data_IF_604622282060
#
_entry.id   IF_604622282060
#
_cell.length_a   1.000
_cell.length_b   1.000
_cell.length_c   1.000
_cell.angle_alpha   90.00
_cell.angle_beta   90.00
_cell.angle_gamma   90.00
#
_symmetry.space_group_name_H-M   'P 1'
#
loop_
_entity.id
_entity.type
_entity.pdbx_description
1 polymer ?
2 non-polymer ?
3 water ?
#
# COMPACT_ATOMS: atom_id res chain seq x y z
N UNK A 1 20.83 0.63 10.58
CA UNK A 1 20.45 1.99 11.06
C UNK A 1 18.96 2.01 11.31
N UNK A 2 18.45 3.09 11.90
CA UNK A 2 17.01 3.21 12.13
C UNK A 2 16.44 3.85 10.88
N UNK A 3 15.20 3.51 10.53
CA UNK A 3 14.57 4.06 9.33
C UNK A 3 14.17 5.54 9.49
N UNK A 4 14.46 6.34 8.47
CA UNK A 4 14.11 7.75 8.46
C UNK A 4 13.10 8.05 7.37
N UNK A 5 12.17 8.94 7.67
CA UNK A 5 11.15 9.31 6.69
C UNK A 5 11.03 10.82 6.56
N UNK A 6 11.07 11.29 5.32
CA UNK A 6 10.97 12.71 5.06
C UNK A 6 9.86 12.99 4.08
N UNK A 7 8.65 13.09 4.57
CA UNK A 7 7.56 13.43 3.67
C UNK A 7 7.88 14.87 3.25
N UNK A 8 8.04 15.08 1.94
CA UNK A 8 8.35 16.42 1.47
C UNK A 8 7.09 17.23 1.28
N UNK A 9 6.92 18.21 2.16
CA UNK A 9 5.78 19.12 2.13
C UNK A 9 6.27 20.53 1.77
N UNK A 10 7.50 20.85 2.17
CA UNK A 10 8.08 22.16 1.88
C UNK A 10 9.56 22.03 1.53
N UNK A 11 10.10 22.96 0.73
CA UNK A 11 11.52 22.92 0.34
C UNK A 11 12.42 22.83 1.57
N UNK A 12 11.92 23.36 2.69
CA UNK A 12 12.68 23.30 3.93
C UNK A 12 12.74 21.82 4.24
N UNK A 13 11.60 21.15 4.15
CA UNK A 13 11.52 19.71 4.42
C UNK A 13 12.41 18.95 3.45
N UNK A 14 12.35 19.35 2.19
CA UNK A 14 13.14 18.70 1.15
C UNK A 14 14.65 18.79 1.40
N UNK A 15 15.09 19.93 1.93
CA UNK A 15 16.49 20.17 2.21
C UNK A 15 17.03 19.22 3.27
N UNK A 16 16.18 18.85 4.22
CA UNK A 16 16.56 17.92 5.28
C UNK A 16 16.91 16.59 4.64
N UNK A 17 16.06 16.15 3.72
CA UNK A 17 16.21 14.89 3.03
C UNK A 17 17.48 14.80 2.23
N UNK A 18 17.66 15.73 1.30
CA UNK A 18 18.84 15.71 0.43
C UNK A 18 20.15 15.76 1.22
N UNK A 19 20.08 16.26 2.45
CA UNK A 19 21.26 16.33 3.29
C UNK A 19 21.42 14.98 3.96
N UNK A 20 20.30 14.48 4.48
CA UNK A 20 20.29 13.19 5.14
C UNK A 20 20.84 12.16 4.18
N UNK A 21 20.36 12.19 2.94
CA UNK A 21 20.83 11.23 1.96
C UNK A 21 22.33 11.39 1.71
N UNK A 22 22.82 12.63 1.84
CA UNK A 22 24.24 12.92 1.64
C UNK A 22 25.03 12.38 2.83
N UNK A 23 24.45 12.49 4.02
CA UNK A 23 25.10 12.02 5.24
C UNK A 23 25.26 10.49 5.26
N UNK A 24 24.92 9.85 4.14
CA UNK A 24 25.01 8.40 4.04
C UNK A 24 26.43 7.92 3.69
N UNK A 25 26.80 6.79 4.27
CA UNK A 25 28.10 6.19 4.03
C UNK A 25 27.91 5.02 3.07
N UNK A 26 28.28 5.20 1.79
CA UNK A 26 28.09 4.08 0.87
C UNK A 26 28.73 2.80 1.42
N UNK A 27 28.23 1.66 0.95
CA UNK A 27 28.71 0.38 1.43
C UNK A 27 28.24 -0.70 0.46
N UNK A 28 29.17 -1.28 -0.32
CA UNK A 28 28.79 -2.33 -1.27
C UNK A 28 28.13 -3.50 -0.55
N UNK A 29 28.84 -4.03 0.44
CA UNK A 29 28.39 -5.17 1.25
C UNK A 29 26.97 -5.03 1.80
N UNK A 30 26.80 -4.17 2.81
CA UNK A 30 25.48 -3.96 3.40
C UNK A 30 24.98 -2.57 3.02
N UNK A 31 24.50 -2.39 1.77
CA UNK A 31 23.99 -1.10 1.30
C UNK A 31 22.65 -0.73 1.92
N UNK A 32 22.38 0.58 2.00
CA UNK A 32 21.12 1.05 2.54
C UNK A 32 20.24 1.61 1.42
N UNK A 33 18.93 1.51 1.63
CA UNK A 33 17.96 1.94 0.63
C UNK A 33 17.30 3.30 0.83
N UNK A 34 17.39 4.12 -0.20
CA UNK A 34 16.77 5.44 -0.21
C UNK A 34 15.63 5.32 -1.20
N UNK A 35 14.43 5.10 -0.71
CA UNK A 35 13.29 4.95 -1.59
C UNK A 35 12.37 6.16 -1.60
N UNK A 36 12.18 6.71 -2.79
CA UNK A 36 11.31 7.87 -2.98
C UNK A 36 9.94 7.31 -3.39
N UNK A 37 8.87 8.07 -3.20
CA UNK A 37 7.57 7.53 -3.58
C UNK A 37 6.44 8.55 -3.75
N UNK A 38 5.73 8.43 -4.86
CA UNK A 38 4.58 9.29 -5.16
C UNK A 38 3.52 9.07 -4.10
N UNK A 39 2.66 10.06 -3.89
CA UNK A 39 1.60 9.90 -2.92
C UNK A 39 0.39 10.71 -3.31
N UNK A 40 -0.78 10.08 -3.20
CA UNK A 40 -2.03 10.72 -3.53
C UNK A 40 -2.68 11.24 -2.26
N UNK A 41 -2.71 10.39 -1.25
CA UNK A 41 -3.29 10.78 0.02
C UNK A 41 -2.16 11.08 1.02
N UNK A 42 -2.17 12.29 1.57
CA UNK A 42 -1.15 12.71 2.54
C UNK A 42 -0.74 11.61 3.49
N UNK A 43 0.41 11.78 4.13
CA UNK A 43 0.94 10.80 5.08
C UNK A 43 0.14 10.89 6.39
N UNK A 44 -0.29 12.09 6.72
CA UNK A 44 -1.04 12.33 7.94
C UNK A 44 -2.46 11.81 7.78
N UNK A 45 -3.07 12.06 6.63
CA UNK A 45 -4.43 11.58 6.38
C UNK A 45 -4.51 10.09 6.69
N UNK A 46 -3.61 9.31 6.07
CA UNK A 46 -3.59 7.87 6.28
C UNK A 46 -3.67 7.47 7.74
N UNK A 47 -2.85 8.11 8.59
CA UNK A 47 -2.88 7.78 10.01
C UNK A 47 -4.32 7.84 10.54
N UNK A 48 -5.10 8.80 10.04
CA UNK A 48 -6.49 8.96 10.45
C UNK A 48 -7.34 7.80 9.90
N UNK A 49 -7.23 7.52 8.60
CA UNK A 49 -7.99 6.42 8.00
C UNK A 49 -7.77 5.11 8.75
N UNK A 50 -6.52 4.76 8.98
CA UNK A 50 -6.23 3.52 9.66
C UNK A 50 -6.55 3.50 11.13
N UNK A 51 -6.67 4.68 11.73
CA UNK A 51 -7.02 4.73 13.14
C UNK A 51 -8.52 4.47 13.23
N UNK A 52 -9.26 4.94 12.22
CA UNK A 52 -10.71 4.75 12.14
C UNK A 52 -11.00 3.30 11.92
N UNK A 53 -10.47 2.78 10.83
CA UNK A 53 -10.65 1.38 10.48
C UNK A 53 -10.30 0.54 11.70
N UNK A 54 -9.20 0.87 12.38
CA UNK A 54 -8.79 0.11 13.55
C UNK A 54 -9.84 0.15 14.64
N UNK A 55 -10.36 1.34 14.92
CA UNK A 55 -11.38 1.53 15.94
C UNK A 55 -12.61 0.73 15.64
N UNK A 56 -13.11 0.89 14.42
CA UNK A 56 -14.30 0.15 14.02
C UNK A 56 -14.00 -1.33 14.14
N UNK A 57 -12.79 -1.70 13.75
CA UNK A 57 -12.33 -3.07 13.79
C UNK A 57 -12.50 -3.61 15.19
N UNK A 58 -11.96 -2.87 16.14
CA UNK A 58 -12.02 -3.25 17.54
C UNK A 58 -13.41 -3.16 18.17
N UNK A 59 -14.17 -2.15 17.78
CA UNK A 59 -15.46 -1.95 18.40
C UNK A 59 -16.73 -2.53 17.83
N UNK A 60 -16.86 -2.59 16.51
CA UNK A 60 -18.11 -3.10 15.98
C UNK A 60 -17.99 -4.46 15.27
N UNK A 61 -18.86 -5.40 15.64
CA UNK A 61 -18.79 -6.69 14.98
C UNK A 61 -19.78 -6.76 13.83
N UNK A 62 -19.28 -7.22 12.69
CA UNK A 62 -20.07 -7.34 11.48
C UNK A 62 -20.68 -8.71 11.30
N UNK A 63 -21.99 -8.78 11.49
CA UNK A 63 -22.74 -10.02 11.31
C UNK A 63 -22.05 -11.28 11.82
N UNK A 64 -21.77 -11.32 13.11
CA UNK A 64 -21.15 -12.49 13.69
C UNK A 64 -19.65 -12.62 13.78
N UNK A 65 -18.89 -11.70 13.18
CA UNK A 65 -17.45 -11.81 13.28
C UNK A 65 -16.71 -10.47 13.25
N UNK A 66 -15.52 -10.45 13.84
CA UNK A 66 -14.74 -9.25 13.87
C UNK A 66 -13.80 -9.20 12.68
N UNK A 67 -13.78 -8.04 12.03
CA UNK A 67 -12.94 -7.86 10.86
C UNK A 67 -11.79 -6.94 11.20
N UNK A 68 -10.66 -7.15 10.53
CA UNK A 68 -9.49 -6.32 10.74
C UNK A 68 -9.63 -5.06 9.90
N UNK A 69 -8.77 -4.08 10.14
CA UNK A 69 -8.83 -2.83 9.40
C UNK A 69 -8.86 -3.00 7.88
N UNK A 70 -8.03 -3.90 7.36
CA UNK A 70 -7.97 -4.11 5.93
C UNK A 70 -9.32 -4.56 5.40
N UNK A 71 -9.89 -5.54 6.07
CA UNK A 71 -11.19 -6.08 5.69
C UNK A 71 -12.25 -4.99 5.75
N UNK A 72 -12.18 -4.10 6.74
CA UNK A 72 -13.17 -3.02 6.84
C UNK A 72 -12.98 -1.99 5.74
N UNK A 73 -11.75 -1.83 5.24
CA UNK A 73 -11.53 -0.86 4.16
C UNK A 73 -12.31 -1.35 2.94
N UNK A 74 -12.28 -2.65 2.70
CA UNK A 74 -13.01 -3.25 1.58
C UNK A 74 -14.50 -2.96 1.66
N UNK A 75 -15.11 -3.35 2.78
CA UNK A 75 -16.52 -3.15 3.00
C UNK A 75 -16.88 -1.69 2.75
N UNK A 76 -16.12 -0.79 3.37
CA UNK A 76 -16.40 0.62 3.20
C UNK A 76 -16.20 1.03 1.77
N UNK A 77 -15.08 0.66 1.17
CA UNK A 77 -14.84 1.03 -0.23
C UNK A 77 -15.91 0.40 -1.12
N UNK A 78 -16.36 -0.80 -0.77
CA UNK A 78 -17.38 -1.48 -1.55
C UNK A 78 -18.68 -0.69 -1.58
N UNK A 79 -18.93 0.06 -0.50
CA UNK A 79 -20.13 0.88 -0.38
C UNK A 79 -20.14 2.12 -1.30
N UNK A 80 -18.95 2.50 -1.77
CA UNK A 80 -18.84 3.66 -2.66
C UNK A 80 -18.68 3.25 -4.12
N UNK A 81 -17.74 2.34 -4.38
CA UNK A 81 -17.49 1.90 -5.74
C UNK A 81 -17.65 0.39 -5.85
N UNK A 82 -18.44 -0.04 -6.83
CA UNK A 82 -18.68 -1.47 -7.07
C UNK A 82 -17.40 -2.24 -7.25
N UNK A 83 -17.32 -3.40 -6.63
CA UNK A 83 -16.12 -4.22 -6.76
C UNK A 83 -16.06 -4.80 -8.16
N UNK A 84 -14.88 -4.81 -8.78
CA UNK A 84 -14.77 -5.38 -10.13
C UNK A 84 -14.61 -6.89 -10.07
N UNK A 85 -15.04 -7.58 -11.12
CA UNK A 85 -14.92 -9.04 -11.16
C UNK A 85 -14.06 -9.43 -12.34
N UNK A 86 -13.25 -10.46 -12.19
CA UNK A 86 -12.39 -10.88 -13.29
C UNK A 86 -12.13 -12.40 -13.26
N UNK A 87 -11.77 -13.00 -14.42
CA UNK A 87 -11.50 -14.45 -14.49
C UNK A 87 -10.27 -14.85 -13.70
N UNK A 88 -10.35 -15.94 -12.94
CA UNK A 88 -9.21 -16.38 -12.15
C UNK A 88 -8.11 -16.96 -13.03
N UNK A 89 -6.96 -17.27 -12.43
CA UNK A 89 -5.82 -17.81 -13.18
C UNK A 89 -6.08 -19.19 -13.78
N UNK A 90 -6.64 -20.09 -12.97
CA UNK A 90 -6.93 -21.44 -13.43
C UNK A 90 -7.92 -21.44 -14.60
N UNK A 91 -8.69 -20.35 -14.72
CA UNK A 91 -9.64 -20.22 -15.81
C UNK A 91 -10.89 -21.04 -15.62
N UNK A 92 -11.36 -21.13 -14.39
CA UNK A 92 -12.55 -21.93 -14.15
C UNK A 92 -13.40 -21.27 -13.07
N UNK A 93 -13.05 -20.06 -12.72
CA UNK A 93 -13.81 -19.38 -11.71
C UNK A 93 -13.51 -17.93 -11.81
N UNK A 94 -13.88 -17.19 -10.79
CA UNK A 94 -13.69 -15.76 -10.81
C UNK A 94 -13.10 -15.21 -9.52
N UNK A 95 -12.55 -14.01 -9.65
CA UNK A 95 -11.98 -13.30 -8.53
C UNK A 95 -12.55 -11.89 -8.55
N UNK A 96 -13.10 -11.48 -7.41
CA UNK A 96 -13.69 -10.16 -7.26
C UNK A 96 -12.65 -9.27 -6.61
N UNK A 97 -12.45 -8.09 -7.19
CA UNK A 97 -11.46 -7.16 -6.71
C UNK A 97 -12.05 -5.85 -6.24
N UNK A 98 -11.63 -5.41 -5.06
CA UNK A 98 -12.12 -4.15 -4.53
C UNK A 98 -11.39 -2.99 -5.20
N UNK A 99 -11.81 -1.76 -4.92
CA UNK A 99 -11.17 -0.59 -5.52
C UNK A 99 -9.98 -0.16 -4.69
N UNK A 100 -8.95 0.36 -5.37
CA UNK A 100 -7.75 0.81 -4.69
C UNK A 100 -7.92 2.15 -4.01
N UNK A 101 -7.68 2.18 -2.70
CA UNK A 101 -7.80 3.41 -1.93
C UNK A 101 -6.68 4.37 -2.35
N UNK A 102 -5.56 3.79 -2.77
CA UNK A 102 -4.40 4.56 -3.22
C UNK A 102 -4.77 5.35 -4.48
N UNK A 103 -5.34 4.66 -5.46
CA UNK A 103 -5.73 5.30 -6.71
C UNK A 103 -6.83 6.34 -6.50
N UNK A 104 -7.65 6.18 -5.46
CA UNK A 104 -8.75 7.11 -5.18
C UNK A 104 -8.40 8.60 -5.37
N UNK A 105 -9.38 9.36 -5.87
CA UNK A 105 -9.24 10.80 -6.07
C UNK A 105 -9.54 11.49 -4.75
N UNK A 106 -9.07 12.72 -4.59
CA UNK A 106 -9.28 13.46 -3.35
C UNK A 106 -10.75 13.64 -2.97
N UNK A 107 -11.62 13.73 -3.97
CA UNK A 107 -13.04 13.89 -3.70
C UNK A 107 -13.66 12.61 -3.15
N UNK A 108 -13.19 11.48 -3.66
CA UNK A 108 -13.67 10.15 -3.26
C UNK A 108 -13.10 9.81 -1.90
N UNK A 109 -11.77 9.76 -1.83
CA UNK A 109 -11.08 9.45 -0.59
C UNK A 109 -11.70 10.25 0.55
N UNK A 110 -12.01 11.51 0.27
CA UNK A 110 -12.64 12.37 1.27
C UNK A 110 -13.97 11.72 1.70
N UNK A 111 -14.72 11.21 0.73
CA UNK A 111 -16.01 10.56 0.99
C UNK A 111 -15.88 9.28 1.80
N UNK A 112 -14.81 8.54 1.54
CA UNK A 112 -14.55 7.29 2.24
C UNK A 112 -14.45 7.56 3.72
N UNK A 113 -13.66 8.57 4.06
CA UNK A 113 -13.47 8.97 5.45
C UNK A 113 -14.77 9.41 6.10
N UNK A 114 -15.63 10.05 5.30
CA UNK A 114 -16.93 10.53 5.78
C UNK A 114 -17.80 9.31 6.09
N UNK A 115 -17.80 8.35 5.17
CA UNK A 115 -18.56 7.14 5.34
C UNK A 115 -18.13 6.46 6.63
N UNK A 116 -16.82 6.18 6.73
CA UNK A 116 -16.28 5.53 7.92
C UNK A 116 -16.65 6.28 9.21
N UNK A 117 -16.52 7.59 9.19
CA UNK A 117 -16.82 8.40 10.37
C UNK A 117 -18.32 8.35 10.69
N UNK A 118 -19.15 8.45 9.66
CA UNK A 118 -20.60 8.40 9.83
C UNK A 118 -21.05 7.03 10.35
N UNK A 119 -20.51 5.97 9.75
CA UNK A 119 -20.84 4.61 10.16
C UNK A 119 -20.49 4.39 11.63
N UNK A 120 -19.26 4.71 12.00
CA UNK A 120 -18.84 4.51 13.38
C UNK A 120 -19.59 5.37 14.38
N UNK A 121 -19.97 6.54 13.93
CA UNK A 121 -20.70 7.47 14.75
C UNK A 121 -22.01 6.92 15.25
N UNK A 122 -22.85 6.43 14.36
CA UNK A 122 -24.12 5.89 14.80
C UNK A 122 -23.96 4.56 15.51
N UNK A 123 -22.74 4.04 15.53
CA UNK A 123 -22.47 2.77 16.21
C UNK A 123 -21.93 2.97 17.62
N UNK A 124 -21.75 4.24 18.01
CA UNK A 124 -21.24 4.53 19.34
C UNK A 124 -19.75 4.26 19.47
N UNK A 125 -19.10 4.29 18.32
CA UNK A 125 -17.66 4.05 18.28
C UNK A 125 -16.90 5.18 18.97
N UNK A 126 -16.02 4.81 19.89
CA UNK A 126 -15.20 5.80 20.58
C UNK A 126 -13.93 5.91 19.71
N UNK A 127 -13.66 7.10 19.21
CA UNK A 127 -12.50 7.32 18.34
C UNK A 127 -11.20 7.46 19.12
N UNK A 128 -10.26 6.56 18.85
CA UNK A 128 -8.96 6.51 19.53
C UNK A 128 -8.06 7.70 19.28
N UNK A 129 -8.12 8.21 18.06
CA UNK A 129 -7.30 9.34 17.66
C UNK A 129 -7.66 10.58 18.47
N UNK A 130 -8.96 10.80 18.65
CA UNK A 130 -9.44 11.93 19.46
C UNK A 130 -8.98 11.75 20.90
N UNK A 131 -8.97 10.50 21.35
CA UNK A 131 -8.58 10.18 22.72
C UNK A 131 -7.13 10.60 22.97
N UNK A 132 -6.25 10.28 22.03
CA UNK A 132 -4.85 10.65 22.18
C UNK A 132 -4.77 12.18 22.21
N UNK A 133 -5.29 12.80 21.16
CA UNK A 133 -5.29 14.26 21.01
C UNK A 133 -5.73 15.01 22.28
N UNK A 134 -6.72 14.46 22.98
CA UNK A 134 -7.23 15.04 24.21
C UNK A 134 -6.27 14.83 25.38
N UNK A 135 -5.50 13.75 25.33
CA UNK A 135 -4.53 13.45 26.38
C UNK A 135 -3.28 14.30 26.20
N UNK A 136 -3.11 14.82 24.99
CA UNK A 136 -1.97 15.68 24.65
C UNK A 136 -2.20 17.08 25.19
N UNK A 137 -3.44 17.56 25.12
CA UNK A 137 -3.81 18.87 25.62
C UNK A 137 -3.79 18.80 27.12
N UNK A 138 -4.17 17.65 27.63
CA UNK A 138 -4.19 17.41 29.06
C UNK A 138 -2.76 17.48 29.60
N UNK A 139 -1.80 17.06 28.78
CA UNK A 139 -0.38 17.06 29.15
C UNK A 139 0.30 18.43 28.94
N UNK A 140 -0.13 19.13 27.90
CA UNK A 140 0.43 20.44 27.59
C UNK A 140 0.13 21.39 28.75
N UNK A 141 -1.15 21.55 29.08
CA UNK A 141 -1.59 22.44 30.16
C UNK A 141 -1.18 21.92 31.56
N UNK B 1 1.26 1.41 -6.53
CA UNK B 1 2.40 2.25 -5.97
C UNK B 1 3.06 3.20 -7.03
N UNK B 2 4.29 3.63 -6.72
CA UNK B 2 5.11 4.53 -7.55
C UNK B 2 6.36 4.81 -6.72
N UNK B 3 7.04 3.77 -6.27
CA UNK B 3 8.23 3.94 -5.43
C UNK B 3 9.59 3.62 -6.06
N UNK B 4 10.34 4.66 -6.38
CA UNK B 4 11.67 4.48 -6.96
C UNK B 4 12.68 4.16 -5.87
N UNK B 5 13.22 2.94 -5.91
CA UNK B 5 14.18 2.49 -4.92
C UNK B 5 15.64 2.65 -5.37
N UNK B 6 16.55 2.92 -4.41
CA UNK B 6 17.98 3.11 -4.68
C UNK B 6 18.92 2.33 -3.75
N UNK B 7 19.90 1.64 -4.32
CA UNK B 7 20.87 0.89 -3.51
C UNK B 7 22.16 1.67 -3.49
N UNK B 8 22.32 2.52 -2.48
CA UNK B 8 23.50 3.36 -2.37
C UNK B 8 24.76 2.57 -2.01
N UNK B 9 25.40 1.97 -3.00
CA UNK B 9 26.62 1.18 -2.78
C UNK B 9 27.88 2.00 -3.05
N UNK B 10 27.83 2.83 -4.08
CA UNK B 10 28.96 3.68 -4.46
C UNK B 10 28.61 5.14 -4.23
N UNK B 11 29.63 6.01 -4.10
CA UNK B 11 29.37 7.43 -3.89
C UNK B 11 28.65 8.06 -5.09
N UNK B 12 28.85 7.47 -6.27
CA UNK B 12 28.20 7.97 -7.47
C UNK B 12 26.71 7.65 -7.32
N UNK B 13 26.44 6.47 -6.76
CA UNK B 13 25.08 6.03 -6.52
C UNK B 13 24.28 7.05 -5.73
N UNK B 14 24.82 7.49 -4.59
CA UNK B 14 24.15 8.46 -3.74
C UNK B 14 24.19 9.86 -4.32
N UNK B 15 25.05 10.06 -5.31
CA UNK B 15 25.13 11.37 -5.95
C UNK B 15 23.88 11.49 -6.81
N UNK B 16 23.46 10.36 -7.38
CA UNK B 16 22.26 10.30 -8.21
C UNK B 16 21.03 10.34 -7.33
N UNK B 17 21.13 9.76 -6.14
CA UNK B 17 20.02 9.75 -5.19
C UNK B 17 19.74 11.20 -4.85
N UNK B 18 20.82 11.96 -4.67
CA UNK B 18 20.71 13.38 -4.33
C UNK B 18 20.09 14.18 -5.48
N UNK B 19 20.21 13.68 -6.69
CA UNK B 19 19.62 14.32 -7.87
C UNK B 19 18.11 14.16 -7.78
N UNK B 20 17.67 12.91 -7.71
CA UNK B 20 16.26 12.58 -7.63
C UNK B 20 15.54 13.43 -6.59
N UNK B 21 16.14 13.54 -5.40
CA UNK B 21 15.54 14.31 -4.33
C UNK B 21 15.56 15.80 -4.64
N UNK B 22 16.70 16.31 -5.07
CA UNK B 22 16.79 17.74 -5.40
C UNK B 22 15.76 18.18 -6.44
N UNK B 23 15.29 17.23 -7.27
CA UNK B 23 14.32 17.51 -8.33
C UNK B 23 12.84 17.46 -7.95
N UNK B 24 12.57 17.23 -6.67
CA UNK B 24 11.21 17.18 -6.20
C UNK B 24 10.75 18.58 -5.78
N UNK B 25 9.65 19.06 -6.36
CA UNK B 25 9.10 20.36 -5.98
C UNK B 25 7.90 20.02 -5.10
N UNK B 26 8.02 20.27 -3.78
CA UNK B 26 6.98 19.98 -2.79
C UNK B 26 5.62 20.65 -3.02
N UNK B 27 4.59 20.02 -2.45
CA UNK B 27 3.21 20.50 -2.54
C UNK B 27 2.44 19.96 -1.35
N UNK B 28 2.04 20.85 -0.42
CA UNK B 28 1.29 20.47 0.77
C UNK B 28 0.15 19.49 0.48
N UNK B 29 -0.30 19.48 -0.77
CA UNK B 29 -1.39 18.61 -1.18
C UNK B 29 -0.91 17.21 -1.57
N UNK B 30 -0.29 17.09 -2.75
CA UNK B 30 0.22 15.80 -3.23
C UNK B 30 1.71 15.67 -2.89
N UNK B 31 2.04 15.15 -1.69
CA UNK B 31 3.43 14.99 -1.27
C UNK B 31 4.22 13.84 -1.88
N UNK B 32 5.54 13.93 -1.76
CA UNK B 32 6.45 12.92 -2.25
C UNK B 32 7.31 12.55 -1.03
N UNK B 33 7.13 11.33 -0.54
CA UNK B 33 7.87 10.86 0.63
C UNK B 33 9.19 10.14 0.30
N UNK B 34 10.26 10.54 0.98
CA UNK B 34 11.58 9.93 0.79
C UNK B 34 11.91 9.16 2.06
N UNK B 35 12.54 8.00 1.94
CA UNK B 35 12.84 7.25 3.16
C UNK B 35 14.15 6.48 3.09
N UNK B 36 15.03 6.79 4.02
CA UNK B 36 16.30 6.09 4.10
C UNK B 36 16.06 4.95 5.10
N UNK B 37 16.78 3.85 4.92
CA UNK B 37 16.62 2.70 5.81
C UNK B 37 17.53 1.59 5.32
N UNK B 38 18.01 0.77 6.23
CA UNK B 38 18.88 -0.32 5.84
C UNK B 38 18.08 -1.50 5.30
N UNK B 39 18.73 -2.32 4.49
CA UNK B 39 18.06 -3.47 3.89
C UNK B 39 17.72 -4.63 4.81
N UNK B 40 16.59 -5.29 4.52
CA UNK B 40 16.17 -6.47 5.27
C UNK B 40 15.27 -7.30 4.35
N UNK B 41 15.28 -8.62 4.55
CA UNK B 41 14.48 -9.53 3.72
C UNK B 41 13.04 -9.05 3.53
N UNK B 42 12.33 -8.87 4.63
CA UNK B 42 10.94 -8.43 4.58
C UNK B 42 10.74 -7.32 3.55
N UNK B 43 11.54 -6.26 3.66
CA UNK B 43 11.46 -5.14 2.73
C UNK B 43 11.92 -5.51 1.34
N UNK B 44 12.89 -6.41 1.25
CA UNK B 44 13.36 -6.82 -0.05
C UNK B 44 12.34 -7.71 -0.74
N UNK B 45 11.40 -8.26 0.03
CA UNK B 45 10.36 -9.11 -0.56
C UNK B 45 9.33 -8.23 -1.21
N UNK B 46 8.88 -7.21 -0.48
CA UNK B 46 7.90 -6.29 -0.99
C UNK B 46 8.42 -5.49 -2.16
N UNK B 47 9.72 -5.27 -2.20
CA UNK B 47 10.28 -4.55 -3.33
C UNK B 47 10.16 -5.43 -4.57
N UNK B 48 10.55 -6.69 -4.43
CA UNK B 48 10.52 -7.64 -5.53
C UNK B 48 9.09 -7.98 -5.92
N UNK B 49 8.20 -8.10 -4.94
CA UNK B 49 6.80 -8.42 -5.24
C UNK B 49 6.22 -7.35 -6.16
N UNK B 50 6.19 -6.12 -5.67
CA UNK B 50 5.65 -5.01 -6.43
C UNK B 50 6.35 -4.80 -7.76
N UNK B 51 7.60 -5.22 -7.87
CA UNK B 51 8.32 -5.04 -9.12
C UNK B 51 7.74 -5.93 -10.18
N UNK B 52 7.53 -7.20 -9.85
CA UNK B 52 6.97 -8.17 -10.78
C UNK B 52 5.54 -7.83 -11.12
N UNK B 53 4.77 -7.44 -10.12
CA UNK B 53 3.38 -7.07 -10.35
C UNK B 53 3.31 -5.91 -11.35
N UNK B 54 4.27 -4.99 -11.24
CA UNK B 54 4.32 -3.84 -12.13
C UNK B 54 4.58 -4.27 -13.56
N UNK B 55 5.46 -5.24 -13.72
CA UNK B 55 5.83 -5.79 -15.04
C UNK B 55 4.66 -6.50 -15.68
N UNK B 56 4.03 -7.38 -14.90
CA UNK B 56 2.87 -8.16 -15.33
C UNK B 56 1.75 -7.17 -15.65
N UNK B 57 1.61 -6.19 -14.78
CA UNK B 57 0.60 -5.18 -14.95
C UNK B 57 0.68 -4.55 -16.33
N UNK B 58 1.84 -3.93 -16.58
CA UNK B 58 2.13 -3.23 -17.83
C UNK B 58 2.21 -4.10 -19.06
N UNK B 59 2.54 -5.38 -18.89
CA UNK B 59 2.71 -6.27 -20.03
C UNK B 59 1.60 -7.28 -20.37
N UNK B 60 0.90 -7.77 -19.36
CA UNK B 60 -0.14 -8.75 -19.63
C UNK B 60 -1.55 -8.18 -19.61
N UNK B 61 -2.27 -8.41 -20.70
CA UNK B 61 -3.64 -7.96 -20.83
C UNK B 61 -4.49 -9.10 -20.29
N UNK B 62 -5.47 -8.77 -19.45
CA UNK B 62 -6.31 -9.79 -18.87
C UNK B 62 -7.74 -9.70 -19.38
N UNK B 63 -8.08 -10.57 -20.32
CA UNK B 63 -9.43 -10.60 -20.85
C UNK B 63 -9.96 -9.22 -21.26
N UNK B 64 -9.21 -8.54 -22.12
CA UNK B 64 -9.64 -7.24 -22.63
C UNK B 64 -9.43 -6.05 -21.71
N UNK B 65 -8.85 -6.30 -20.54
CA UNK B 65 -8.60 -5.23 -19.59
C UNK B 65 -7.13 -5.19 -19.19
N UNK B 66 -6.72 -4.05 -18.64
CA UNK B 66 -5.35 -3.92 -18.16
C UNK B 66 -5.50 -3.67 -16.67
N UNK B 67 -5.01 -4.59 -15.84
CA UNK B 67 -5.13 -4.43 -14.40
C UNK B 67 -3.90 -3.75 -13.84
N UNK B 68 -4.05 -2.96 -12.79
CA UNK B 68 -2.88 -2.32 -12.19
C UNK B 68 -2.24 -3.35 -11.26
N UNK B 69 -1.11 -3.01 -10.65
CA UNK B 69 -0.42 -3.96 -9.76
C UNK B 69 -1.24 -4.49 -8.62
N UNK B 70 -2.07 -3.64 -8.02
CA UNK B 70 -2.93 -4.04 -6.90
C UNK B 70 -3.98 -5.07 -7.30
N UNK B 71 -4.57 -4.86 -8.49
CA UNK B 71 -5.58 -5.77 -9.01
C UNK B 71 -4.92 -7.11 -9.23
N UNK B 72 -3.77 -7.13 -9.90
CA UNK B 72 -3.04 -8.37 -10.16
C UNK B 72 -2.65 -9.09 -8.88
N UNK B 73 -2.40 -8.32 -7.82
CA UNK B 73 -2.03 -8.90 -6.52
C UNK B 73 -3.21 -9.73 -6.03
N UNK B 74 -4.40 -9.15 -6.14
CA UNK B 74 -5.65 -9.81 -5.73
C UNK B 74 -5.90 -11.10 -6.55
N UNK B 75 -5.63 -11.06 -7.85
CA UNK B 75 -5.81 -12.22 -8.73
C UNK B 75 -4.83 -13.34 -8.41
N UNK B 76 -3.61 -12.97 -7.98
CA UNK B 76 -2.57 -13.93 -7.65
C UNK B 76 -2.72 -14.57 -6.29
N UNK B 77 -2.95 -13.77 -5.27
CA UNK B 77 -3.09 -14.33 -3.94
C UNK B 77 -4.30 -15.25 -3.98
N UNK B 78 -5.27 -14.89 -4.80
CA UNK B 78 -6.49 -15.68 -4.91
C UNK B 78 -6.27 -17.04 -5.58
N UNK B 79 -5.19 -17.19 -6.32
CA UNK B 79 -4.92 -18.46 -6.97
C UNK B 79 -4.40 -19.36 -5.86
N UNK B 80 -3.96 -18.75 -4.76
CA UNK B 80 -3.40 -19.49 -3.66
C UNK B 80 -4.32 -19.61 -2.46
N UNK B 81 -5.31 -18.73 -2.36
CA UNK B 81 -6.24 -18.80 -1.25
C UNK B 81 -7.53 -18.07 -1.54
N UNK B 82 -8.62 -18.80 -1.36
CA UNK B 82 -9.94 -18.24 -1.62
C UNK B 82 -10.18 -16.99 -0.83
N UNK B 83 -11.03 -16.14 -1.39
CA UNK B 83 -11.40 -14.86 -0.82
C UNK B 83 -12.53 -15.07 0.17
N UNK B 84 -12.71 -14.11 1.07
CA UNK B 84 -13.78 -14.21 2.02
C UNK B 84 -14.97 -13.38 1.56
N UNK B 85 -16.13 -13.65 2.13
CA UNK B 85 -17.31 -12.89 1.76
C UNK B 85 -18.12 -12.54 3.01
N UNK B 86 -18.32 -11.24 3.21
CA UNK B 86 -19.10 -10.71 4.32
C UNK B 86 -20.20 -9.84 3.70
N UNK B 87 -21.29 -9.57 4.45
CA UNK B 87 -22.39 -8.74 3.93
C UNK B 87 -21.94 -7.31 3.64
N UNK B 88 -22.59 -6.69 2.66
CA UNK B 88 -22.25 -5.30 2.31
C UNK B 88 -22.98 -4.44 3.34
N UNK B 89 -22.54 -3.19 3.49
CA UNK B 89 -23.15 -2.28 4.48
C UNK B 89 -24.66 -2.13 4.35
N UNK B 90 -25.13 -2.05 3.11
CA UNK B 90 -26.56 -1.89 2.86
C UNK B 90 -27.37 -3.13 3.29
N UNK B 91 -26.70 -4.28 3.35
CA UNK B 91 -27.38 -5.50 3.74
C UNK B 91 -28.25 -6.06 2.63
N UNK B 92 -27.93 -5.71 1.39
CA UNK B 92 -28.67 -6.20 0.24
C UNK B 92 -27.72 -6.80 -0.79
N UNK B 93 -26.51 -7.11 -0.36
CA UNK B 93 -25.52 -7.68 -1.26
C UNK B 93 -24.37 -8.22 -0.44
N UNK B 94 -23.17 -8.16 -0.98
CA UNK B 94 -22.05 -8.67 -0.23
C UNK B 94 -20.81 -8.01 -0.74
N UNK B 95 -19.69 -8.28 -0.08
CA UNK B 95 -18.41 -7.74 -0.49
C UNK B 95 -17.38 -8.84 -0.31
N UNK B 96 -16.44 -8.94 -1.24
CA UNK B 96 -15.42 -9.96 -1.13
C UNK B 96 -14.12 -9.35 -0.63
N UNK B 97 -13.43 -10.10 0.20
CA UNK B 97 -12.19 -9.70 0.80
C UNK B 97 -11.09 -10.74 0.57
N UNK B 98 -10.05 -10.35 -0.15
CA UNK B 98 -8.98 -11.28 -0.39
C UNK B 98 -8.03 -11.31 0.79
N UNK B 99 -7.18 -12.32 0.85
CA UNK B 99 -6.20 -12.44 1.94
C UNK B 99 -5.15 -11.35 1.73
N UNK B 100 -4.58 -10.87 2.82
CA UNK B 100 -3.56 -9.84 2.72
C UNK B 100 -2.15 -10.45 2.72
N UNK B 101 -1.26 -9.78 1.97
CA UNK B 101 0.12 -10.22 1.85
C UNK B 101 0.82 -9.86 3.15
N UNK B 102 0.19 -8.98 3.91
CA UNK B 102 0.72 -8.54 5.21
C UNK B 102 0.97 -9.71 6.15
N UNK B 103 -0.08 -10.22 6.80
CA UNK B 103 0.11 -11.36 7.69
C UNK B 103 0.26 -12.62 6.87
N UNK B 104 1.28 -12.63 6.01
CA UNK B 104 1.60 -13.75 5.15
C UNK B 104 3.01 -14.16 5.56
N UNK B 105 3.22 -15.47 5.73
CA UNK B 105 4.52 -16.01 6.15
C UNK B 105 5.51 -16.30 5.04
N UNK B 106 6.76 -15.91 5.27
CA UNK B 106 7.84 -16.13 4.32
C UNK B 106 7.61 -17.32 3.41
N UNK B 107 7.40 -18.49 4.00
CA UNK B 107 7.17 -19.68 3.20
C UNK B 107 6.07 -19.49 2.18
N UNK B 108 4.91 -19.05 2.65
CA UNK B 108 3.76 -18.83 1.78
C UNK B 108 3.83 -17.49 1.06
N UNK B 109 4.96 -16.81 1.18
CA UNK B 109 5.14 -15.54 0.51
C UNK B 109 6.07 -15.81 -0.67
N UNK B 110 6.95 -16.80 -0.50
CA UNK B 110 7.86 -17.15 -1.56
C UNK B 110 7.06 -17.94 -2.59
N UNK B 111 5.92 -18.46 -2.15
CA UNK B 111 5.07 -19.24 -3.04
C UNK B 111 4.34 -18.33 -4.02
N UNK B 112 3.92 -17.16 -3.55
CA UNK B 112 3.23 -16.17 -4.37
C UNK B 112 4.21 -15.64 -5.40
N UNK B 113 5.40 -15.30 -4.93
CA UNK B 113 6.47 -14.79 -5.78
C UNK B 113 6.81 -15.79 -6.87
N UNK B 114 6.72 -17.07 -6.53
CA UNK B 114 7.01 -18.12 -7.48
C UNK B 114 5.96 -18.12 -8.59
N UNK B 115 4.69 -18.07 -8.18
CA UNK B 115 3.56 -18.06 -9.10
C UNK B 115 3.66 -16.87 -10.05
N UNK B 116 3.90 -15.68 -9.53
CA UNK B 116 4.01 -14.49 -10.37
C UNK B 116 5.09 -14.69 -11.41
N UNK B 117 6.31 -15.01 -10.98
CA UNK B 117 7.41 -15.23 -11.91
C UNK B 117 7.08 -16.34 -12.91
N UNK B 118 6.46 -17.39 -12.41
CA UNK B 118 6.06 -18.52 -13.23
C UNK B 118 5.10 -18.06 -14.34
N UNK B 119 4.03 -17.38 -13.92
CA UNK B 119 3.00 -16.85 -14.82
C UNK B 119 3.54 -15.85 -15.82
N UNK B 120 4.32 -14.89 -15.34
CA UNK B 120 4.87 -13.90 -16.24
C UNK B 120 5.81 -14.50 -17.26
N UNK B 121 6.43 -15.61 -16.88
CA UNK B 121 7.37 -16.28 -17.76
C UNK B 121 6.68 -17.00 -18.90
N UNK B 122 5.70 -17.84 -18.58
CA UNK B 122 5.00 -18.53 -19.65
C UNK B 122 4.56 -17.49 -20.67
N UNK B 123 4.15 -16.32 -20.18
CA UNK B 123 3.69 -15.23 -21.05
C UNK B 123 4.84 -14.35 -21.56
N UNK B 124 6.07 -14.79 -21.32
CA UNK B 124 7.24 -14.04 -21.77
C UNK B 124 7.28 -12.58 -21.35
N UNK B 125 7.14 -12.32 -20.06
CA UNK B 125 7.18 -10.97 -19.54
C UNK B 125 8.64 -10.53 -19.44
N UNK B 126 8.92 -9.22 -19.56
CA UNK B 126 10.29 -8.71 -19.45
C UNK B 126 10.47 -8.18 -18.03
N UNK B 127 10.99 -9.03 -17.15
CA UNK B 127 11.16 -8.62 -15.76
C UNK B 127 12.15 -7.49 -15.63
N UNK B 128 11.80 -6.47 -14.84
CA UNK B 128 12.69 -5.35 -14.62
C UNK B 128 13.84 -5.85 -13.76
N UNK B 129 14.67 -4.95 -13.24
CA UNK B 129 15.78 -5.38 -12.40
C UNK B 129 15.31 -5.55 -10.98
N UNK B 130 14.54 -4.58 -10.50
CA UNK B 130 14.00 -4.65 -9.15
C UNK B 130 13.20 -5.96 -9.02
N UNK B 131 12.83 -6.53 -10.17
CA UNK B 131 12.06 -7.77 -10.18
C UNK B 131 12.99 -8.99 -10.20
N UNK B 132 14.16 -8.84 -10.82
CA UNK B 132 15.13 -9.93 -10.89
C UNK B 132 15.94 -9.99 -9.60
N UNK B 133 15.54 -9.20 -8.61
CA UNK B 133 16.22 -9.13 -7.29
C UNK B 133 16.39 -10.51 -6.66
X LIG C 1 -10.09 -1.07 -0.40
X LIG C 1 -11.14 -1.95 -1.09
X LIG C 1 -9.66 -1.68 0.79
X LIG C 1 -10.44 -3.56 -1.50
X LIG D 1 -7.88 -6.98 -1.09
X LIG D 1 -7.26 -8.39 -1.19
X LIG D 1 -9.20 -7.01 -1.61
X LIG D 1 -7.01 -8.85 -2.92
#
# INVERSE_FOLDING_TARGET
MKKLTFEIRSPAHQQNAIHAVQQILPDPTKPIVVTIQERNRSLDQNRKLWACLGDVSRQVEWHGRWLDAESWKCVFTAALKQQDVVPNLAGNGFVVIGQSTSRMRVGEFAELLELIQAFGTERGVKWSDEARLALEWKARWGDRAA
MKKLTFEIRSPAHQQNAIHAVQQILPDPTKPIVVTIQERNRSLDQNRKLWACLGDVSRQVEWHGRWLDAESWKCVFTAALKQQDVVPNLAGNGFVVIGQSTSRMRVGEFAELLELIQAFGTERGVKWSDEARLALEWKARWGDRAA
BME C1 C2 O1 S2
BME C1 C2 O1 S2
#
